data_IF_967409741343
#
_entry.id   IF_967409741343
#
_cell.length_a   1.000
_cell.length_b   1.000
_cell.length_c   1.000
_cell.angle_alpha   90.00
_cell.angle_beta   90.00
_cell.angle_gamma   90.00
#
_symmetry.space_group_name_H-M   'P 1'
#
loop_
_entity.id
_entity.type
_entity.pdbx_description
1 polymer ?
#
# COMPACT_ATOMS: atom_id res chain seq x y z
N UNK A 1 37.64 1.93 -20.77
CA UNK A 1 37.01 0.36 -20.49
C UNK A 1 37.16 -0.53 -19.46
N UNK A 2 38.63 -0.52 -18.91
CA UNK A 2 38.82 -1.43 -17.76
C UNK A 2 37.95 -1.02 -16.45
N UNK A 3 38.38 0.15 -16.45
CA UNK A 3 37.77 0.84 -15.26
C UNK A 3 36.23 0.47 -15.00
N UNK A 4 35.39 0.59 -16.18
CA UNK A 4 34.03 0.20 -15.69
C UNK A 4 33.68 -1.18 -15.32
N UNK A 5 34.64 -2.03 -15.73
CA UNK A 5 34.33 -3.25 -15.78
C UNK A 5 34.62 -4.04 -14.17
N UNK A 6 35.83 -2.93 -13.22
CA UNK A 6 36.58 -3.25 -12.30
C UNK A 6 35.09 -2.36 -11.26
N UNK A 7 34.86 -1.48 -11.35
CA UNK A 7 33.69 -0.93 -10.94
C UNK A 7 32.19 -1.89 -10.77
N UNK A 8 32.27 -2.40 -11.29
CA UNK A 8 30.53 -3.23 -11.89
C UNK A 8 31.20 -4.88 -10.77
N UNK A 9 32.68 -4.77 -10.72
CA UNK A 9 32.92 -5.82 -9.74
C UNK A 9 32.95 -5.52 -8.53
N UNK A 10 33.27 -4.76 -8.17
CA UNK A 10 33.11 -4.09 -6.58
C UNK A 10 31.59 -3.42 -6.41
N UNK A 11 31.00 -3.28 -7.12
CA UNK A 11 29.38 -3.32 -7.07
C UNK A 11 29.05 -4.59 -6.95
N UNK A 12 29.22 -5.20 -7.24
CA UNK A 12 28.67 -7.14 -6.95
C UNK A 12 29.16 -7.70 -6.35
N UNK A 13 30.37 -7.65 -5.71
CA UNK A 13 30.69 -7.82 -4.12
C UNK A 13 30.05 -6.49 -3.10
N UNK A 14 30.55 -5.49 -3.37
CA UNK A 14 29.07 -4.81 -2.42
C UNK A 14 27.49 -5.02 -2.03
N UNK A 15 26.85 -5.58 -3.20
CA UNK A 15 25.75 -5.97 -3.39
C UNK A 15 25.57 -7.50 -2.75
N UNK A 16 26.18 -8.56 -2.63
CA UNK A 16 26.34 -9.70 -1.95
C UNK A 16 26.81 -9.68 -0.72
N UNK A 17 27.28 -8.41 -0.32
CA UNK A 17 27.96 -8.42 1.40
C UNK A 17 26.20 -7.37 2.01
N UNK A 18 25.58 -6.83 1.01
CA UNK A 18 24.36 -6.19 1.14
C UNK A 18 22.99 -7.29 1.42
N UNK A 19 23.28 -8.00 0.61
CA UNK A 19 22.17 -9.79 0.96
C UNK A 19 22.56 -10.36 1.75
N UNK A 20 24.20 -10.52 2.26
CA UNK A 20 23.92 -11.07 3.27
C UNK A 20 23.85 -11.09 4.39
N UNK A 21 24.23 -9.57 4.47
CA UNK A 21 23.82 -9.04 5.92
C UNK A 21 21.98 -8.97 6.09
N UNK A 22 21.53 -8.66 5.06
CA UNK A 22 19.84 -8.80 5.04
C UNK A 22 18.85 -9.59 5.30
N UNK A 23 19.97 -11.01 4.55
CA UNK A 23 19.31 -12.41 5.11
C UNK A 23 20.07 -12.86 6.28
N UNK A 24 20.89 -12.63 7.24
CA UNK A 24 20.49 -12.36 8.30
C UNK A 24 20.21 -11.70 9.31
N UNK A 25 19.24 -10.92 9.17
CA UNK A 25 18.44 -10.25 9.40
C UNK A 25 16.75 -10.68 9.33
N UNK A 26 16.63 -11.56 8.33
CA UNK A 26 15.35 -11.99 7.94
C UNK A 26 15.66 -13.38 8.95
N UNK A 27 17.20 -13.48 9.37
CA UNK A 27 16.71 -15.09 9.95
C UNK A 27 16.29 -15.14 11.44
N UNK A 28 15.82 -13.65 11.90
CA UNK A 28 15.41 -13.30 13.13
C UNK A 28 14.39 -12.77 12.99
N UNK A 29 13.20 -13.64 12.75
CA UNK A 29 11.33 -12.93 12.69
C UNK A 29 11.59 -12.14 13.91
N UNK A 30 11.48 -12.06 15.36
CA UNK A 30 11.62 -11.33 16.36
C UNK A 30 11.86 -9.76 15.99
N UNK A 31 13.15 -9.82 15.56
CA UNK A 31 13.41 -7.97 15.45
C UNK A 31 12.93 -7.23 14.22
N UNK A 32 11.72 -8.21 13.41
CA UNK A 32 10.91 -8.08 12.19
C UNK A 32 9.40 -7.42 13.17
N UNK A 33 9.11 -8.40 13.85
CA UNK A 33 7.56 -8.50 14.72
C UNK A 33 7.77 -7.42 15.87
N UNK A 34 8.82 -7.13 15.98
CA UNK A 34 8.89 -6.00 16.99
C UNK A 34 8.92 -4.95 16.21
N UNK A 35 8.92 -4.31 15.59
CA UNK A 35 8.20 -3.31 14.65
C UNK A 35 6.59 -3.00 15.63
N UNK A 36 6.89 -1.98 16.23
CA UNK A 36 5.76 -1.58 16.49
C UNK A 36 4.54 -1.29 15.68
N UNK A 37 3.29 -1.84 15.96
CA UNK A 37 2.09 -1.10 15.07
C UNK A 37 1.98 0.45 14.65
N UNK A 38 2.02 0.76 13.49
CA UNK A 38 1.84 2.34 13.21
C UNK A 38 0.47 2.74 13.10
N UNK A 39 -0.14 3.86 12.92
CA UNK A 39 -0.73 4.24 12.99
C UNK A 39 -0.53 4.83 11.32
N UNK A 40 -1.90 4.70 10.26
CA UNK A 40 -1.83 5.73 9.28
C UNK A 40 -3.43 5.90 9.04
N UNK A 41 -3.45 7.31 8.46
CA UNK A 41 -4.54 8.22 7.94
C UNK A 41 -4.38 8.37 6.35
N UNK A 42 -4.80 7.53 5.98
CA UNK A 42 -4.91 7.78 4.42
C UNK A 42 -6.27 8.55 4.23
N UNK A 43 -5.91 10.01 3.22
CA UNK A 43 -6.85 10.57 2.44
C UNK A 43 -6.99 10.59 1.40
N UNK A 44 -8.10 9.87 0.72
CA UNK A 44 -8.75 10.42 -0.62
C UNK A 44 -9.45 11.52 -0.81
N UNK A 45 -8.82 12.06 -2.24
CA UNK A 45 -9.32 13.62 -2.55
C UNK A 45 -9.91 13.40 -4.22
N UNK A 46 -9.86 12.15 -4.62
CA UNK A 46 -10.27 11.70 -5.87
C UNK A 46 -11.12 10.83 -5.99
N UNK A 47 -12.42 11.52 -6.93
CA UNK A 47 -13.64 10.95 -6.91
C UNK A 47 -13.77 10.29 -8.04
N UNK A 48 -15.19 9.79 -8.67
CA UNK A 48 -15.13 8.99 -10.17
C UNK A 48 -14.76 9.35 -10.99
N UNK A 49 -14.45 10.70 -11.15
CA UNK A 49 -13.57 11.49 -12.27
C UNK A 49 -12.21 10.53 -12.70
N UNK A 50 -11.96 9.74 -11.68
CA UNK A 50 -10.63 9.24 -11.87
C UNK A 50 -10.28 7.94 -10.73
N UNK A 51 -10.96 7.35 -11.78
CA UNK A 51 -11.06 5.69 -10.90
C UNK A 51 -10.04 4.88 -10.58
N UNK A 52 -8.84 4.80 -11.26
CA UNK A 52 -8.04 4.04 -10.72
C UNK A 52 -6.97 5.10 -9.49
N UNK A 53 -7.33 6.58 -9.74
CA UNK A 53 -6.37 7.31 -8.34
C UNK A 53 -7.37 7.14 -7.18
N UNK A 54 -8.89 7.41 -7.40
CA UNK A 54 -10.17 7.08 -6.31
C UNK A 54 -10.18 5.74 -5.83
N UNK A 55 -9.12 4.58 -6.21
CA UNK A 55 -9.31 3.42 -5.40
C UNK A 55 -7.82 3.06 -4.53
N UNK A 56 -6.74 3.77 -4.56
CA UNK A 56 -5.23 3.68 -3.81
C UNK A 56 -5.83 3.84 -2.62
N UNK A 57 -6.36 4.42 -1.77
CA UNK A 57 -6.72 4.68 -0.35
C UNK A 57 -7.22 3.28 -0.01
N UNK A 58 -8.11 2.82 -0.43
CA UNK A 58 -8.86 2.06 -0.18
C UNK A 58 -7.93 0.48 -0.42
N UNK A 59 -6.93 0.25 -1.16
CA UNK A 59 -6.15 -0.87 -1.61
C UNK A 59 -4.76 -0.61 -0.42
N UNK A 60 -4.63 0.62 0.07
CA UNK A 60 -3.40 0.68 0.14
C UNK A 60 -3.33 0.36 2.21
N UNK A 61 -4.92 0.61 2.27
CA UNK A 61 -5.60 0.86 3.73
C UNK A 61 -5.58 -0.68 3.91
N UNK A 62 -6.31 -1.48 2.93
CA UNK A 62 -5.81 -2.72 3.28
C UNK A 62 -4.60 -3.80 3.32
N UNK A 63 -3.99 -3.43 2.34
CA UNK A 63 -2.18 -3.41 2.37
C UNK A 63 -1.31 -3.24 4.11
N UNK A 64 -1.93 -2.01 4.37
CA UNK A 64 -1.46 -1.50 5.50
C UNK A 64 -1.84 -2.54 6.99
N UNK A 65 -3.28 -2.49 6.56
CA UNK A 65 -4.03 -3.32 7.79
C UNK A 65 -3.11 -5.19 7.59
N UNK A 66 -3.21 -6.11 6.82
CA UNK A 66 -2.92 -6.62 6.60
C UNK A 66 -1.43 -6.92 7.57
N UNK A 67 -0.62 -5.54 7.00
CA UNK A 67 0.55 -5.95 7.44
C UNK A 67 0.53 -5.45 9.16
N UNK A 68 -0.41 -5.26 9.98
CA UNK A 68 -0.35 -4.99 11.93
C UNK A 68 -0.81 -3.60 12.28
N UNK A 69 -0.52 -3.04 10.88
CA UNK A 69 -0.85 -1.59 11.34
C UNK A 69 -2.35 -1.20 11.69
N UNK A 70 -2.70 0.12 12.51
CA UNK A 70 -3.93 1.13 12.37
C UNK A 70 -4.15 1.47 11.50
N UNK A 71 -5.24 1.52 10.69
CA UNK A 71 -5.62 2.78 9.35
C UNK A 71 -7.02 3.00 10.11
N UNK A 72 -7.03 4.36 9.06
CA UNK A 72 -8.13 4.70 8.76
C UNK A 72 -8.64 5.61 7.30
N UNK A 73 -9.25 5.28 7.19
CA UNK A 73 -9.42 5.75 5.50
C UNK A 73 -10.42 7.65 6.12
N UNK A 74 -10.04 8.61 5.42
CA UNK A 74 -10.88 9.84 5.36
C UNK A 74 -11.07 9.92 3.76
N UNK A 75 -12.11 10.31 3.33
CA UNK A 75 -12.72 11.19 2.13
C UNK A 75 -12.92 12.51 1.99
N UNK A 76 -12.49 13.18 1.28
CA UNK A 76 -12.67 14.52 1.47
C UNK A 76 -13.08 14.99 -0.16
N UNK A 77 -13.64 15.86 -0.18
CA UNK A 77 -13.50 16.89 -1.56
C UNK A 77 -14.63 15.75 -2.52
N UNK A 78 -13.62 15.51 -3.55
CA UNK A 78 -14.71 14.89 -4.57
C UNK A 78 -14.91 13.55 -4.37
N UNK A 79 -13.57 12.64 -3.57
CA UNK A 79 -13.80 11.46 -2.96
C UNK A 79 -15.13 11.34 -2.35
N UNK A 80 -15.68 11.57 -1.45
CA UNK A 80 -16.61 11.44 -1.18
C UNK A 80 -18.07 11.02 -1.68
N UNK A 81 -18.22 11.29 -2.88
CA UNK A 81 -19.22 10.88 -3.85
C UNK A 81 -18.94 9.17 -3.99
N UNK A 82 -17.60 8.55 -3.36
CA UNK A 82 -17.54 7.46 -3.55
C UNK A 82 -18.25 6.12 -2.18
N UNK A 83 -18.91 7.30 -1.68
CA UNK A 83 -19.90 6.68 -0.72
C UNK A 83 -21.19 6.29 -1.13
N UNK A 84 -21.39 6.77 -2.08
CA UNK A 84 -23.37 6.52 -3.02
C UNK A 84 -22.77 5.70 -3.30
N UNK A 85 -24.13 4.48 -2.86
CA UNK A 85 -23.77 3.33 -3.34
C UNK A 85 -24.03 2.89 -4.91
N UNK A 86 -24.59 3.79 -5.82
CA UNK A 86 -24.62 3.98 -7.54
C UNK A 86 -23.43 4.38 -7.98
N UNK A 87 -22.26 4.99 -7.54
CA UNK A 87 -21.11 5.14 -7.52
C UNK A 87 -20.19 4.50 -7.53
N UNK A 88 -20.00 4.06 -6.49
CA UNK A 88 -18.92 2.86 -6.06
C UNK A 88 -19.55 1.87 -6.53
N UNK A 89 -20.66 1.22 -7.13
CA UNK A 89 -20.76 -0.12 -8.24
C UNK A 89 -19.98 0.25 -9.47
N UNK A 90 -20.13 1.61 -9.70
CA UNK A 90 -19.57 1.81 -11.10
C UNK A 90 -18.53 2.29 -11.22
N UNK A 91 -17.91 1.96 -10.50
CA UNK A 91 -15.99 2.39 -10.38
C UNK A 91 -15.36 1.30 -10.66
N UNK A 92 -14.28 1.61 -11.55
CA UNK A 92 -13.62 0.04 -12.34
C UNK A 92 -12.25 0.72 -12.34
N UNK A 93 -11.36 0.67 -11.48
CA UNK A 93 -9.76 1.10 -11.77
C UNK A 93 -9.23 0.51 -12.75
N UNK A 94 -8.27 1.25 -13.28
CA UNK A 94 -7.45 0.42 -14.81
C UNK A 94 -6.37 -0.50 -14.01
N UNK A 95 -6.29 -1.90 -13.81
CA UNK A 95 -5.57 -2.69 -13.53
C UNK A 95 -6.13 -3.61 -12.54
N UNK A 96 -7.25 -3.09 -11.84
CA UNK A 96 -7.41 -3.38 -10.51
C UNK A 96 -9.06 -4.24 -10.36
N UNK A 97 -9.91 -4.82 -9.45
CA UNK A 97 -11.21 -5.33 -9.79
C UNK A 97 -11.44 -3.98 -9.43
N UNK A 98 -13.29 -4.31 -9.82
CA UNK A 98 -14.17 -3.31 -9.75
C UNK A 98 -14.09 -2.51 -7.83
N UNK A 99 -14.11 -1.29 -7.87
CA UNK A 99 -14.07 -0.56 -6.40
C UNK A 99 -14.61 -0.89 -5.44
N UNK A 100 -15.85 -1.34 -5.72
CA UNK A 100 -16.74 -2.42 -4.53
C UNK A 100 -16.15 -3.57 -4.17
N UNK A 101 -15.68 -4.03 -4.97
CA UNK A 101 -14.41 -5.14 -4.04
C UNK A 101 -13.27 -4.58 -3.27
N UNK A 102 -12.82 -3.55 -3.49
CA UNK A 102 -12.02 -3.00 -2.32
C UNK A 102 -12.46 -2.65 -1.45
N UNK A 103 -14.33 -1.93 -1.28
CA UNK A 103 -14.75 -0.82 -0.38
C UNK A 103 -15.03 -2.25 0.73
N UNK A 104 -15.64 -3.23 -0.23
CA UNK A 104 -16.26 -4.37 0.92
C UNK A 104 -14.67 -5.10 1.54
N UNK A 105 -14.12 -5.22 0.71
CA UNK A 105 -12.60 -5.56 1.63
C UNK A 105 -12.24 -4.64 2.85
N UNK A 106 -12.57 -3.35 2.85
CA UNK A 106 -12.03 -2.43 3.72
C UNK A 106 -13.07 -2.66 4.89
N UNK A 107 -14.67 -2.73 4.32
CA UNK A 107 -15.38 -2.81 5.77
C UNK A 107 -15.87 -4.30 6.11
N UNK A 108 -15.03 -5.62 5.50
CA UNK A 108 -14.54 -6.59 6.06
C UNK A 108 -13.32 -6.67 7.22
N UNK A 109 -12.56 -5.97 7.07
CA UNK A 109 -11.14 -5.49 7.62
C UNK A 109 -11.77 -4.51 8.94
N UNK A 110 -12.46 -3.68 9.03
CA UNK A 110 -13.21 -3.18 9.85
C UNK A 110 -12.41 -2.10 10.09
N UNK A 111 -12.10 -1.19 8.71
CA UNK A 111 -11.31 -0.39 8.60
C UNK A 111 -11.88 0.66 8.83
N UNK A 112 -12.35 1.96 9.53
CA UNK A 112 -12.79 3.18 9.59
C UNK A 112 -12.88 3.73 8.46
N UNK A 113 -14.16 4.49 8.02
CA UNK A 113 -13.80 5.18 6.64
C UNK A 113 -14.64 6.82 6.94
N UNK A 114 -14.12 7.43 7.25
CA UNK A 114 -14.43 9.12 7.85
C UNK A 114 -14.94 9.96 6.06
N UNK A 115 -15.69 10.92 6.21
CA UNK A 115 -16.44 11.64 5.02
C UNK A 115 -16.79 13.09 5.69
#
# INVERSE_FOLDING_TARGET
>A
MTKRREFLKEGAHACAAAVAAGAAGLANPSSVDAADAQKFLLIGLVGSENPTRANFPFVWATALKEAGNEVRIELAGDATVLMRTPVSNSVTPVGWPPFREALAKVIEMKIPIYV
#
